data_IF_143227413304
#
_entry.id   IF_143227413304
#
_cell.length_a   1.000
_cell.length_b   1.000
_cell.length_c   1.000
_cell.angle_alpha   90.00
_cell.angle_beta   90.00
_cell.angle_gamma   90.00
#
_symmetry.space_group_name_H-M   'P 1'
#
loop_
_entity.id
_entity.type
_entity.pdbx_description
1 polymer ?
#
# COMPACT_ATOMS: atom_id res chain seq x y z
N UNK A 1 -7.74 4.52 -4.04
CA UNK A 1 -6.24 4.00 -4.78
C UNK A 1 -6.43 4.03 -6.12
N UNK A 2 -7.42 4.45 -6.82
CA UNK A 2 -7.27 4.81 -8.52
C UNK A 2 -7.11 6.36 -8.58
N UNK A 3 -7.43 6.89 -7.68
CA UNK A 3 -6.61 8.59 -8.25
C UNK A 3 -5.19 8.48 -8.00
N UNK A 4 -4.42 7.91 -7.00
CA UNK A 4 -3.20 7.73 -6.79
C UNK A 4 -2.59 7.04 -8.26
N UNK A 5 -3.05 6.28 -8.67
CA UNK A 5 -2.38 5.40 -10.17
C UNK A 5 -2.94 6.16 -11.02
N UNK A 6 -4.11 7.22 -11.51
CA UNK A 6 -4.06 8.36 -12.60
C UNK A 6 -3.25 9.35 -12.30
N UNK A 7 -3.50 9.89 -11.21
CA UNK A 7 -1.73 11.11 -10.86
C UNK A 7 -0.46 10.42 -11.02
N UNK A 8 0.08 9.30 -11.06
CA UNK A 8 1.39 8.85 -10.88
C UNK A 8 1.16 8.74 -12.83
N UNK A 9 0.35 8.34 -13.10
CA UNK A 9 0.47 7.99 -14.25
C UNK A 9 0.63 9.08 -15.44
N UNK A 10 -0.13 10.34 -14.90
CA UNK A 10 -0.45 11.68 -15.46
C UNK A 10 1.10 11.95 -15.68
N UNK A 11 1.42 12.42 -13.83
CA UNK A 11 2.53 12.67 -13.22
C UNK A 11 4.02 12.04 -14.56
N UNK A 12 3.81 10.74 -14.65
CA UNK A 12 5.11 10.01 -15.41
C UNK A 12 4.82 10.85 -17.17
N UNK A 13 4.18 10.45 -17.54
CA UNK A 13 3.36 10.96 -19.04
C UNK A 13 3.64 12.26 -19.10
N UNK A 14 3.74 13.21 -18.48
CA UNK A 14 4.06 14.78 -18.48
C UNK A 14 5.16 14.76 -18.50
N UNK A 15 6.04 14.13 -17.66
CA UNK A 15 7.74 13.99 -17.44
C UNK A 15 8.16 13.00 -18.67
N UNK A 16 7.78 12.70 -19.91
CA UNK A 16 8.10 12.03 -20.99
C UNK A 16 8.11 13.06 -22.29
N UNK A 17 7.57 14.05 -22.35
CA UNK A 17 7.15 15.04 -23.11
C UNK A 17 8.25 16.18 -23.01
N UNK A 18 9.32 16.58 -22.10
CA UNK A 18 10.23 16.84 -22.62
C UNK A 18 11.42 16.09 -22.92
N UNK A 19 11.40 14.89 -22.23
CA UNK A 19 12.38 14.02 -22.54
C UNK A 19 12.65 13.74 -24.34
N UNK A 20 11.79 13.64 -24.89
CA UNK A 20 11.54 13.67 -26.32
C UNK A 20 12.38 15.12 -26.72
N UNK A 21 12.39 16.07 -26.88
CA UNK A 21 12.96 17.28 -27.09
C UNK A 21 14.01 17.81 -26.27
N UNK A 22 14.57 17.61 -25.68
CA UNK A 22 16.05 18.34 -24.68
C UNK A 22 16.38 16.79 -24.05
N UNK A 23 16.92 15.92 -24.30
CA UNK A 23 17.28 14.82 -23.74
C UNK A 23 17.49 14.66 -22.17
N UNK A 24 16.26 15.28 -21.28
CA UNK A 24 16.81 14.97 -19.68
C UNK A 24 15.93 13.38 -19.47
N UNK A 25 16.60 13.21 -18.38
CA UNK A 25 15.89 11.87 -18.06
C UNK A 25 14.35 12.03 -17.79
N UNK A 26 13.46 11.24 -18.30
CA UNK A 26 12.64 11.11 -18.07
C UNK A 26 12.65 10.62 -17.03
N UNK A 27 13.35 9.13 -16.23
CA UNK A 27 12.74 9.08 -14.98
C UNK A 27 12.82 9.37 -13.88
N UNK A 28 13.41 10.92 -13.67
CA UNK A 28 13.33 11.63 -12.52
C UNK A 28 11.74 12.02 -11.61
N UNK A 29 10.95 11.97 -12.65
CA UNK A 29 9.57 12.67 -12.13
C UNK A 29 8.93 11.38 -11.76
N UNK A 30 9.58 10.16 -12.46
CA UNK A 30 8.61 9.12 -11.45
C UNK A 30 9.78 8.57 -10.47
N UNK A 31 10.68 9.06 -10.03
CA UNK A 31 11.34 8.50 -8.95
C UNK A 31 10.79 9.95 -7.32
N UNK A 32 10.42 10.95 -7.97
CA UNK A 32 9.66 11.95 -7.08
C UNK A 32 8.26 11.31 -6.94
N UNK A 33 7.58 10.95 -8.13
CA UNK A 33 6.16 10.14 -7.64
C UNK A 33 6.44 9.41 -6.60
N UNK A 34 7.71 8.08 -6.18
CA UNK A 34 7.97 6.91 -5.83
C UNK A 34 7.78 7.91 -4.29
N UNK A 35 9.03 8.71 -3.76
CA UNK A 35 8.84 9.57 -2.88
C UNK A 35 7.82 10.35 -2.34
N UNK A 36 6.88 11.00 -3.42
CA UNK A 36 5.69 11.55 -2.70
C UNK A 36 4.72 10.64 -2.38
N UNK A 37 4.59 8.88 -2.86
CA UNK A 37 4.05 8.33 -2.78
C UNK A 37 4.10 7.53 -1.34
N UNK A 38 5.34 7.44 -0.75
CA UNK A 38 6.25 7.05 0.24
C UNK A 38 5.38 8.37 1.37
N UNK A 39 5.52 9.16 1.42
CA UNK A 39 4.79 9.91 2.43
C UNK A 39 3.03 10.06 2.67
N UNK A 40 2.32 9.74 1.31
CA UNK A 40 1.18 9.31 1.75
C UNK A 40 0.93 8.14 2.20
N UNK A 41 1.81 6.96 1.58
CA UNK A 41 1.40 5.53 2.79
C UNK A 41 1.89 5.88 4.35
N UNK A 42 2.84 6.67 4.81
CA UNK A 42 3.46 6.67 6.02
C UNK A 42 2.16 7.41 6.99
N UNK A 43 1.37 8.58 5.88
CA UNK A 43 0.25 9.09 6.61
C UNK A 43 -1.09 7.89 6.98
N UNK A 44 -0.85 7.24 5.85
CA UNK A 44 -2.04 6.12 6.37
C UNK A 44 -1.83 5.27 7.63
N UNK A 45 -0.55 5.20 7.78
CA UNK A 45 -0.33 4.49 9.07
C UNK A 45 -0.85 4.98 10.21
N UNK A 46 -1.23 4.59 11.20
CA UNK A 46 -1.69 4.88 12.43
C UNK A 46 -1.29 3.86 13.80
N UNK A 47 -0.51 4.34 14.10
CA UNK A 47 -0.54 3.96 15.81
C UNK A 47 -1.28 4.45 16.74
N UNK A 48 -2.08 3.21 17.49
CA UNK A 48 -2.83 3.52 18.60
C UNK A 48 -2.46 2.57 19.73
N UNK A 49 -1.65 3.40 20.28
CA UNK A 49 -0.56 2.28 21.46
C UNK A 49 0.09 1.36 20.98
N UNK A 50 0.27 -0.01 21.31
CA UNK A 50 0.68 -0.92 20.90
C UNK A 50 0.27 -1.77 19.36
N UNK A 51 -0.85 -1.11 19.20
CA UNK A 51 -1.43 -1.96 17.51
C UNK A 51 -1.00 -0.98 16.54
N UNK A 52 -0.30 -1.64 15.22
CA UNK A 52 -0.33 -0.23 14.09
C UNK A 52 -1.41 -0.98 13.32
N UNK A 53 -2.46 0.11 12.81
CA UNK A 53 -3.03 -0.33 11.63
C UNK A 53 -2.66 0.65 10.61
N UNK A 54 -3.18 0.16 9.05
CA UNK A 54 -3.28 0.89 7.94
C UNK A 54 -1.92 0.34 6.63
N UNK A 55 -1.38 -0.30 7.78
CA UNK A 55 0.06 -0.93 6.84
C UNK A 55 -0.37 -1.82 5.47
N UNK A 56 -1.57 -2.41 4.99
CA UNK A 56 -2.01 -3.19 3.96
C UNK A 56 -2.60 -2.14 3.09
N UNK A 57 -3.08 -0.82 3.96
CA UNK A 57 -3.46 0.47 3.03
C UNK A 57 -2.61 1.44 2.27
N UNK A 58 -1.48 1.56 3.48
CA UNK A 58 -0.38 2.23 3.09
C UNK A 58 0.79 1.50 1.59
N UNK A 59 0.95 -0.53 1.73
CA UNK A 59 1.40 -1.07 0.92
C UNK A 59 0.59 -0.76 -0.59
N UNK A 60 -1.06 -0.65 -0.83
CA UNK A 60 -1.51 -0.89 -1.70
C UNK A 60 -1.69 0.54 -2.31
N UNK A 61 -1.44 1.60 -1.49
CA UNK A 61 -1.11 2.83 -1.78
C UNK A 61 0.06 3.03 -2.82
N UNK A 62 1.02 2.51 -2.32
CA UNK A 62 2.26 2.50 -3.27
C UNK A 62 2.05 1.48 -4.29
N UNK A 63 1.64 0.52 -4.36
CA UNK A 63 1.35 -0.66 -5.35
C UNK A 63 0.65 0.41 -6.33
N UNK A 64 -0.46 0.89 -6.13
CA UNK A 64 -1.07 1.71 -6.88
C UNK A 64 -0.47 2.59 -7.75
N UNK A 65 0.40 3.61 -7.34
CA UNK A 65 1.45 4.28 -8.19
C UNK A 65 2.19 3.53 -8.74
N UNK A 66 3.03 2.08 -8.20
CA UNK A 66 3.48 1.43 -8.99
C UNK A 66 2.84 1.44 -10.59
N UNK A 67 2.10 0.55 -10.89
CA UNK A 67 1.22 0.51 -11.52
C UNK A 67 0.87 1.80 -12.44
N UNK A 68 0.54 2.96 -11.75
CA UNK A 68 0.11 4.23 -12.57
C UNK A 68 1.64 4.82 -13.29
N UNK A 69 2.85 4.52 -12.75
CA UNK A 69 4.38 5.03 -13.34
C UNK A 69 4.50 3.87 -14.96
N UNK A 70 4.22 2.62 -14.30
CA UNK A 70 4.29 1.65 -15.26
C UNK A 70 3.75 1.61 -16.87
N UNK A 71 2.17 2.02 -16.13
CA UNK A 71 1.46 2.83 -17.59
C UNK A 71 1.93 4.28 -18.11
N UNK A 72 2.11 4.58 -17.13
CA UNK A 72 2.59 6.51 -17.75
C UNK A 72 4.27 5.95 -18.73
N UNK A 73 4.84 5.48 -18.54
CA UNK A 73 5.99 4.91 -19.63
C UNK A 73 5.68 3.65 -20.91
N UNK A 74 4.23 3.38 -20.68
CA UNK A 74 3.48 2.68 -21.61
C UNK A 74 4.23 0.46 -21.90
N UNK A 75 4.77 0.89 -20.29
CA UNK A 75 4.58 -0.59 -19.79
C UNK A 75 3.01 -0.88 -19.39
N UNK A 76 2.00 -1.43 -20.33
CA UNK A 76 1.14 -1.94 -20.05
C UNK A 76 0.86 -3.50 -19.61
N UNK A 77 1.76 -4.37 -20.52
CA UNK A 77 1.93 -5.45 -20.03
C UNK A 77 2.49 -5.72 -18.38
N UNK A 78 3.74 -5.07 -18.34
CA UNK A 78 3.72 -5.10 -17.28
C UNK A 78 3.03 -4.64 -15.70
N UNK A 79 2.15 -3.48 -16.12
CA UNK A 79 1.13 -2.95 -15.36
C UNK A 79 -0.05 -4.29 -15.44
N UNK A 80 -0.92 -4.91 -15.85
CA UNK A 80 -1.34 -6.11 -15.84
C UNK A 80 -1.08 -7.42 -15.09
N UNK A 81 0.09 -7.51 -15.58
CA UNK A 81 1.20 -8.81 -14.50
C UNK A 81 1.29 -8.11 -13.34
N UNK A 82 1.64 -7.20 -12.63
CA UNK A 82 1.46 -6.46 -11.51
C UNK A 82 -0.27 -6.57 -10.77
N UNK A 83 -0.58 -5.97 -11.14
CA UNK A 83 -1.94 -5.76 -10.96
C UNK A 83 -2.90 -7.33 -10.86
N UNK A 84 -2.26 -8.52 -11.51
CA UNK A 84 -2.89 -9.30 -11.60
C UNK A 84 -2.48 -10.45 -10.47
N UNK A 85 -1.11 -10.40 -9.96
CA UNK A 85 -0.08 -11.24 -9.08
C UNK A 85 -0.59 -10.16 -7.61
N UNK A 86 -0.75 -9.16 -7.83
CA UNK A 86 -1.62 -8.61 -6.35
C UNK A 86 -2.70 -8.91 -6.16
N UNK A 87 -3.69 -8.71 -6.90
CA UNK A 87 -4.83 -9.59 -6.67
C UNK A 87 -5.20 -10.50 -6.08
N UNK A 88 -4.41 -11.40 -7.22
CA UNK A 88 -4.03 -13.11 -6.24
C UNK A 88 -3.43 -12.88 -4.88
N UNK A 89 -2.87 -12.08 -4.83
CA UNK A 89 -2.00 -12.22 -3.34
C UNK A 89 -3.27 -11.96 -2.03
N UNK A 90 -3.54 -10.73 -2.59
CA UNK A 90 -4.84 -9.90 -1.35
C UNK A 90 -5.64 -11.05 -1.54
N UNK A 91 -5.92 -11.95 -2.38
CA UNK A 91 -7.31 -12.66 -2.42
C UNK A 91 -6.91 -13.74 -1.51
N UNK A 92 -5.49 -14.46 -1.65
CA UNK A 92 -4.68 -15.57 -1.29
C UNK A 92 -4.31 -15.02 0.51
N UNK A 93 -4.11 -14.17 0.75
CA UNK A 93 -4.00 -13.83 1.99
C UNK A 93 -5.21 -13.32 2.91
N UNK A 94 -6.28 -13.45 2.44
CA UNK A 94 -7.63 -13.20 3.32
C UNK A 94 -7.59 -14.35 4.19
N UNK A 95 -7.83 -15.56 3.72
CA UNK A 95 -8.19 -16.70 4.58
C UNK A 95 -6.99 -16.28 5.80
N UNK A 96 -5.79 -16.03 5.45
CA UNK A 96 -4.76 -16.24 6.72
C UNK A 96 -4.78 -15.18 7.68
N UNK A 97 -5.12 -14.26 7.15
CA UNK A 97 -5.67 -12.94 8.38
C UNK A 97 -6.45 -13.16 8.87
N UNK A 98 -7.56 -13.82 8.59
CA UNK A 98 -8.91 -14.16 9.41
C UNK A 98 -8.52 -15.45 10.31
N UNK A 99 -7.85 -16.38 10.16
CA UNK A 99 -7.11 -17.54 10.93
C UNK A 99 -6.49 -17.20 12.08
N UNK A 100 -5.90 -16.23 11.59
CA UNK A 100 -4.84 -15.29 12.59
C UNK A 100 -5.23 -14.45 13.88
N UNK A 101 -6.25 -14.09 13.42
CA UNK A 101 -6.84 -12.89 14.36
C UNK A 101 -8.01 -13.66 15.07
N UNK A 102 -8.75 -14.92 14.80
CA UNK A 102 -9.03 -16.12 15.44
C UNK A 102 -8.71 -16.24 16.62
N UNK A 103 -7.62 -16.55 16.72
CA UNK A 103 -6.91 -17.70 17.18
C UNK A 103 -6.39 -16.55 18.13
N UNK A 104 -6.03 -15.18 18.23
CA UNK A 104 -5.87 -14.42 19.15
C UNK A 104 -7.22 -13.98 19.79
N UNK A 105 -8.20 -13.96 19.84
CA UNK A 105 -9.57 -13.39 20.17
C UNK A 105 -10.29 -14.42 21.90
N UNK A 106 -9.43 -16.09 20.81
CA UNK A 106 -9.65 -17.23 21.69
C UNK A 106 -8.90 -17.19 23.23
N UNK A 107 -7.51 -16.55 23.17
CA UNK A 107 -6.20 -16.38 24.17
C UNK A 107 -7.20 -15.28 25.08
N UNK A 108 -7.77 -14.29 24.67
CA UNK A 108 -8.14 -13.56 25.82
C UNK A 108 -9.75 -13.52 26.61
N UNK A 109 -9.92 -14.57 26.45
CA UNK A 109 -11.30 -15.85 26.95
C UNK A 109 -11.23 -16.37 28.07
N UNK A 110 -9.68 -16.76 27.96
CA UNK A 110 -9.42 -17.49 28.93
C UNK A 110 -8.51 -17.05 29.66
N UNK A 111 -8.44 -16.01 29.82
CA UNK A 111 -7.80 -15.46 31.33
C UNK A 111 -8.61 -15.06 32.14
N UNK A 112 -8.63 -15.84 33.12
CA UNK A 112 -9.74 -15.61 34.14
C UNK A 112 -9.11 -14.14 34.80
N UNK A 113 -10.16 -13.48 34.96
CA UNK A 113 -10.54 -12.08 35.27
C UNK A 113 -10.02 -12.25 37.14
N UNK A 114 -8.64 -12.28 37.19
CA UNK A 114 -8.04 -12.10 38.31
C UNK A 114 -9.00 -10.76 39.43
N UNK A 115 -9.61 -11.27 39.89
CA UNK A 115 -10.71 -10.66 40.82
C UNK A 115 -10.01 -9.98 41.67
N UNK A 116 -9.21 -8.78 42.08
CA UNK A 116 -8.45 -8.44 42.75
C UNK A 116 -9.15 -7.97 44.45
N UNK A 117 -8.57 -8.38 45.12
CA UNK A 117 -9.80 -8.73 46.71
C UNK A 117 -9.02 -7.21 47.41
N UNK A 118 -9.89 -6.01 46.96
CA UNK A 118 -9.37 -4.77 47.71
C UNK A 118 -10.35 -4.30 47.62
N UNK A 119 -11.77 -4.64 47.90
CA UNK A 119 -12.47 -3.74 48.10
C UNK A 119 -13.22 -4.78 49.53
N UNK A 120 -12.90 -4.38 50.73
CA UNK A 120 -13.12 -5.01 52.43
C UNK A 120 -13.08 -3.57 52.81
#
# INVERSE_FOLDING_TARGET
>A
MSLIAVGACLFTGVGLLPAFKTGVDPTRIAAQVVTGVGFLGAGAILRLGNNVHGLTTAAMIWLAAAVGVAVGFGYFLLAVFTTFIVLVMLVALRPIEIRFFRNRKNRRRDDPIEMNPVDE
#
